data_IF_176463094036
#
_entry.id   IF_176463094036
#
_cell.length_a   1.000
_cell.length_b   1.000
_cell.length_c   1.000
_cell.angle_alpha   90.00
_cell.angle_beta   90.00
_cell.angle_gamma   90.00
#
_symmetry.space_group_name_H-M   'P 1'
#
loop_
_entity.id
_entity.type
_entity.pdbx_description
1 polymer ?
#
# COMPACT_ATOMS: atom_id res chain seq x y z
N UNK A 1 1.50 -3.04 -23.49
CA UNK A 1 1.10 -2.00 -22.33
C UNK A 1 1.75 -2.69 -21.07
N UNK A 2 2.61 -2.26 -20.43
CA UNK A 2 3.14 -2.99 -18.97
C UNK A 2 1.98 -2.61 -17.86
N UNK A 3 1.50 -3.24 -17.45
CA UNK A 3 -0.04 -3.31 -16.22
C UNK A 3 1.20 -3.33 -15.07
N UNK A 4 1.17 -2.47 -14.56
CA UNK A 4 2.22 -2.22 -12.99
C UNK A 4 1.22 -2.95 -12.27
N UNK A 5 1.22 -4.13 -11.29
CA UNK A 5 0.40 -4.53 -10.20
C UNK A 5 0.28 -3.48 -8.79
N UNK A 6 -0.95 -3.13 -8.60
CA UNK A 6 -0.73 -2.17 -7.25
C UNK A 6 -0.42 -2.80 -6.18
N UNK A 7 -0.51 -4.19 -6.46
CA UNK A 7 0.31 -4.88 -4.78
C UNK A 7 1.72 -4.36 -4.38
N UNK A 8 2.42 -4.41 -5.74
CA UNK A 8 3.76 -3.86 -5.91
C UNK A 8 4.23 -2.49 -5.86
N UNK A 9 3.42 -1.70 -5.92
CA UNK A 9 3.46 0.01 -5.61
C UNK A 9 3.12 0.11 -4.67
N UNK A 10 2.24 -0.99 -3.94
CA UNK A 10 1.70 -0.43 -2.51
C UNK A 10 2.97 -0.66 -1.64
N UNK A 11 3.73 -1.91 -2.00
CA UNK A 11 4.73 -2.63 -1.15
C UNK A 11 5.89 -1.55 -1.21
N UNK A 12 6.36 -1.19 -2.42
CA UNK A 12 7.47 -0.38 -2.56
C UNK A 12 6.97 1.17 -2.60
N UNK A 13 6.15 1.71 -2.30
CA UNK A 13 5.97 2.86 -1.84
C UNK A 13 6.37 3.01 -0.24
N UNK A 14 6.15 2.19 0.16
CA UNK A 14 6.50 1.89 1.95
C UNK A 14 8.17 2.09 2.24
N UNK A 15 8.36 1.24 0.97
CA UNK A 15 10.09 0.92 0.94
C UNK A 15 11.10 2.25 0.70
N UNK A 16 10.25 2.60 -0.25
CA UNK A 16 11.01 3.93 -0.81
C UNK A 16 10.76 5.54 -0.35
N UNK A 17 9.45 5.16 0.56
CA UNK A 17 9.00 6.43 1.54
C UNK A 17 10.19 6.52 2.82
N UNK A 18 10.62 4.79 3.37
CA UNK A 18 11.02 4.78 4.29
C UNK A 18 12.94 5.44 4.06
N UNK A 19 12.91 4.66 2.81
CA UNK A 19 14.39 4.80 2.21
C UNK A 19 14.80 6.09 1.98
N UNK A 20 13.72 7.14 1.53
CA UNK A 20 13.94 8.00 1.61
C UNK A 20 14.15 9.35 2.93
N UNK A 21 13.23 9.39 3.93
CA UNK A 21 13.36 9.64 4.69
C UNK A 21 15.00 9.26 5.44
N UNK A 22 15.26 8.25 5.50
CA UNK A 22 16.44 7.38 6.22
C UNK A 22 17.51 8.02 5.72
N UNK A 23 17.38 7.82 4.01
CA UNK A 23 18.78 8.63 3.55
C UNK A 23 18.89 10.29 3.59
N UNK A 24 17.78 10.78 3.68
CA UNK A 24 17.84 11.87 3.77
C UNK A 24 18.28 12.66 5.27
N UNK A 25 17.87 11.88 6.08
CA UNK A 25 17.25 12.73 7.21
C UNK A 25 15.87 13.12 7.41
N UNK A 26 15.56 13.85 6.26
CA UNK A 26 13.96 14.42 6.22
C UNK A 26 13.01 13.68 5.50
N UNK A 27 12.51 13.25 7.86
CA UNK A 27 11.53 12.84 7.51
C UNK A 27 10.19 12.83 7.04
N UNK A 28 9.81 14.35 6.55
CA UNK A 28 8.74 14.78 5.58
C UNK A 28 8.68 14.24 4.38
N UNK A 29 10.09 14.12 3.47
CA UNK A 29 10.34 13.66 2.11
C UNK A 29 9.38 12.07 1.97
N UNK A 30 9.69 11.34 3.04
CA UNK A 30 9.34 10.06 3.37
C UNK A 30 7.54 9.97 3.00
N UNK A 31 7.29 10.80 3.66
CA UNK A 31 5.80 10.93 3.63
C UNK A 31 5.24 11.62 2.42
N UNK A 32 5.80 12.58 1.84
CA UNK A 32 5.40 12.65 0.18
C UNK A 32 5.22 11.56 -0.83
N UNK A 33 6.88 10.60 -0.64
CA UNK A 33 6.88 9.43 -1.25
C UNK A 33 5.87 8.41 -1.16
N UNK A 34 5.08 8.73 -0.05
CA UNK A 34 3.75 7.56 0.74
C UNK A 34 2.59 7.64 0.18
N UNK A 35 2.69 9.83 -0.02
CA UNK A 35 1.32 9.76 0.16
C UNK A 35 1.38 9.62 -1.98
N UNK A 36 1.95 10.23 -2.48
CA UNK A 36 2.33 10.12 -3.82
C UNK A 36 1.97 8.78 -4.54
N UNK A 37 2.27 7.34 -3.67
CA UNK A 37 2.31 6.08 -3.77
C UNK A 37 0.75 5.88 -3.81
N UNK A 38 -0.05 6.12 -2.76
CA UNK A 38 -0.98 6.08 -1.97
C UNK A 38 -1.81 7.01 -3.06
N UNK A 39 -2.25 7.57 -3.53
CA UNK A 39 -2.63 8.61 -4.60
C UNK A 39 -2.97 7.66 -5.58
N UNK A 40 -1.52 7.39 -6.62
CA UNK A 40 -1.47 6.06 -7.52
C UNK A 40 -1.72 4.91 -7.54
N UNK A 41 -2.00 4.21 -6.16
CA UNK A 41 -2.49 3.40 -6.00
C UNK A 41 -4.11 3.55 -5.96
N UNK A 42 -4.61 4.49 -4.83
CA UNK A 42 -6.44 4.73 -5.06
C UNK A 42 -6.52 5.03 -6.67
N UNK A 43 -6.33 5.76 -7.29
CA UNK A 43 -6.58 6.10 -9.03
C UNK A 43 -6.79 4.83 -9.33
N UNK A 44 -5.72 3.76 -9.13
CA UNK A 44 -5.81 2.47 -9.80
C UNK A 44 -7.18 1.35 -9.14
N UNK A 45 -7.06 1.54 -7.82
CA UNK A 45 -8.04 0.38 -7.52
C UNK A 45 -9.67 0.97 -7.45
N UNK A 46 -10.09 2.55 -7.75
CA UNK A 46 -11.30 3.15 -7.32
C UNK A 46 -11.53 2.36 -8.73
N UNK A 47 -11.67 2.57 -10.01
CA UNK A 47 -12.60 1.85 -11.13
C UNK A 47 -12.79 0.42 -11.05
N UNK A 48 -12.12 -0.16 -10.13
CA UNK A 48 -11.62 -1.81 -10.55
C UNK A 48 -13.07 -1.91 -9.63
N UNK A 49 -12.44 -1.57 -7.96
CA UNK A 49 -12.68 -2.02 -7.00
C UNK A 49 -14.10 -1.49 -5.91
N UNK A 50 -13.93 -0.02 -6.80
CA UNK A 50 -14.76 1.11 -5.92
C UNK A 50 -14.96 1.71 -5.08
N UNK A 51 -14.78 2.53 -4.98
CA UNK A 51 -14.94 4.07 -3.76
C UNK A 51 -14.67 3.88 -2.54
N UNK A 52 -15.77 2.62 -1.67
CA UNK A 52 -15.82 1.90 -0.20
C UNK A 52 -14.65 0.86 -0.07
N UNK A 53 -14.51 0.09 -1.14
CA UNK A 53 -12.88 -0.70 -1.06
C UNK A 53 -11.54 -0.10 -1.06
N UNK A 54 -11.75 1.07 -1.86
CA UNK A 54 -10.18 2.05 -2.25
C UNK A 54 -10.11 2.74 -0.91
N UNK A 55 -11.14 3.11 -0.49
CA UNK A 55 -10.76 3.88 1.55
C UNK A 55 -10.44 3.41 2.47
N UNK A 56 -10.94 1.84 2.55
CA UNK A 56 -10.61 0.44 2.69
C UNK A 56 -9.24 0.32 2.95
N UNK A 57 -8.71 0.35 2.01
CA UNK A 57 -7.26 -0.11 1.74
C UNK A 57 -6.35 1.18 1.87
N UNK A 58 -6.63 2.64 2.35
CA UNK A 58 -5.92 3.33 2.08
C UNK A 58 -5.96 3.94 3.73
N UNK A 59 -7.03 3.41 4.14
CA UNK A 59 -7.15 3.52 5.79
C UNK A 59 -6.23 1.88 6.41
N UNK A 60 -5.93 0.88 5.85
CA UNK A 60 -5.83 -0.14 6.58
C UNK A 60 -4.08 0.16 5.94
N UNK A 61 -3.70 0.47 5.00
CA UNK A 61 -1.98 1.33 5.22
C UNK A 61 -1.48 2.41 5.76
N UNK A 62 -2.77 3.23 6.10
CA UNK A 62 -2.49 4.22 7.24
C UNK A 62 -2.09 3.67 8.80
N UNK A 63 -3.06 2.29 9.17
CA UNK A 63 -2.79 1.55 10.55
C UNK A 63 -1.94 0.78 10.18
N UNK A 64 -1.34 0.16 9.35
CA UNK A 64 -0.35 -0.58 9.12
C UNK A 64 1.45 0.71 9.40
N UNK A 65 1.46 1.70 8.88
CA UNK A 65 2.21 2.52 8.60
C UNK A 65 2.32 3.07 10.61
N UNK A 66 1.38 3.65 10.85
CA UNK A 66 1.02 3.72 12.44
C UNK A 66 1.70 2.72 13.15
N UNK A 67 1.54 1.14 13.28
CA UNK A 67 1.34 -0.21 13.57
C UNK A 67 3.52 -0.30 13.34
N UNK A 68 3.81 -0.01 12.72
CA UNK A 68 5.04 -0.02 11.70
C UNK A 68 6.13 0.97 12.88
N UNK A 69 5.87 1.76 13.90
CA UNK A 69 5.95 2.57 15.12
C UNK A 69 6.83 1.98 15.99
N UNK A 70 6.14 1.21 16.66
CA UNK A 70 6.33 0.78 17.77
C UNK A 70 6.84 -0.12 17.34
N UNK A 71 6.71 -1.36 16.68
CA UNK A 71 7.26 -2.50 15.93
C UNK A 71 9.01 -2.07 15.47
N UNK A 72 9.16 -1.09 15.22
CA UNK A 72 10.22 -0.52 14.73
C UNK A 72 11.27 -0.47 15.98
N UNK A 73 11.00 -0.53 17.30
CA UNK A 73 11.98 -0.21 18.47
C UNK A 73 12.14 -0.98 18.59
N UNK A 74 11.23 -2.78 18.41
CA UNK A 74 11.40 -3.98 18.91
C UNK A 74 12.20 -4.90 18.34
N UNK A 75 12.19 -4.55 16.57
CA UNK A 75 12.72 -5.77 15.84
C UNK A 75 13.73 -4.84 14.84
N UNK A 76 13.75 -3.35 14.70
CA UNK A 76 14.52 -2.63 14.29
C UNK A 76 13.57 -1.85 12.99
N UNK A 77 14.01 -1.02 12.25
CA UNK A 77 13.02 0.09 11.59
C UNK A 77 12.81 -0.53 10.12
N UNK A 78 14.47 -0.90 9.72
CA UNK A 78 13.77 -1.59 8.24
C UNK A 78 14.01 -3.26 8.56
N UNK A 79 13.32 -4.10 9.00
CA UNK A 79 12.84 -4.90 9.48
C UNK A 79 10.97 -4.82 9.71
N UNK A 80 10.74 -3.82 10.33
CA UNK A 80 9.37 -3.65 10.54
C UNK A 80 8.91 -2.94 9.32
N UNK A 81 9.83 -2.32 8.30
CA UNK A 81 9.30 -1.79 7.37
C UNK A 81 9.08 -3.06 6.06
N UNK A 82 9.96 -3.73 6.22
CA UNK A 82 9.74 -5.04 4.83
C UNK A 82 8.43 -5.66 5.42
N UNK A 83 7.98 -5.90 6.65
CA UNK A 83 7.06 -7.24 7.20
C UNK A 83 5.73 -5.93 6.63
N UNK A 84 5.71 -4.55 7.05
CA UNK A 84 4.78 -4.26 6.86
C UNK A 84 4.23 -3.64 5.59
N UNK A 85 5.19 -3.83 4.72
CA UNK A 85 5.37 -3.52 3.08
C UNK A 85 4.77 -4.46 2.70
N UNK A 86 5.07 -6.03 3.04
CA UNK A 86 4.24 -7.54 2.64
C UNK A 86 3.14 -6.99 2.95
N UNK A 87 2.07 -6.34 4.46
CA UNK A 87 0.79 -6.58 4.81
C UNK A 87 0.07 -5.79 3.84
N UNK A 88 0.56 -4.34 3.33
CA UNK A 88 0.22 -3.24 2.63
C UNK A 88 -0.30 -4.44 1.28
N UNK A 89 0.93 -4.58 0.43
CA UNK A 89 1.07 -5.39 -0.31
C UNK A 89 -0.11 -6.66 -0.43
N UNK A 90 -0.13 -7.30 0.64
CA UNK A 90 -1.07 -8.35 0.66
C UNK A 90 -3.01 -7.81 0.95
N UNK A 91 -3.04 -6.67 1.67
CA UNK A 91 -3.61 -5.57 1.48
C UNK A 91 -4.91 -5.18 0.28
N UNK A 92 -3.62 -4.64 -0.86
CA UNK A 92 -3.96 -4.45 -2.04
C UNK A 92 -4.40 -5.43 -2.73
N UNK A 93 -3.54 -6.56 -2.78
CA UNK A 93 -4.25 -7.62 -3.19
C UNK A 93 -5.53 -8.18 -2.99
N UNK A 94 -5.76 -8.41 -1.82
CA UNK A 94 -7.20 -8.45 -1.64
C UNK A 94 -8.62 -7.61 -2.35
N UNK A 95 -7.89 -6.25 -1.63
CA UNK A 95 -8.84 -4.99 -1.51
C UNK A 95 -8.75 -5.06 -3.28
N UNK A 96 -7.94 -4.72 -3.89
CA UNK A 96 -7.85 -4.32 -5.02
C UNK A 96 -8.62 -5.19 -6.44
N UNK A 97 -8.65 -6.60 -6.03
CA UNK A 97 -9.64 -6.93 -7.33
C UNK A 97 -10.91 -7.02 -7.12
N UNK A 98 -11.54 -7.66 -8.63
CA UNK A 98 -13.20 -7.03 -8.83
C UNK A 98 -14.01 -7.46 -7.98
N UNK A 99 -15.00 -6.98 -7.49
CA UNK A 99 -15.76 -7.93 -6.63
C UNK A 99 -16.40 -9.11 -7.19
N UNK A 100 -16.33 -10.07 -6.60
CA UNK A 100 -16.73 -11.36 -6.59
C UNK A 100 -17.90 -11.68 -7.45
N UNK A 101 -18.66 -11.23 -7.22
CA UNK A 101 -20.12 -11.45 -8.25
C UNK A 101 -19.78 -11.64 -9.34
N UNK A 102 -19.25 -10.22 -10.71
CA UNK A 102 -18.51 -9.96 -11.55
C UNK A 102 -18.07 -11.39 -12.50
N UNK A 103 -17.36 -12.29 -11.91
CA UNK A 103 -16.94 -13.10 -12.55
C UNK A 103 -17.47 -14.50 -12.72
N UNK A 104 -18.56 -15.12 -12.30
CA UNK A 104 -20.01 -16.20 -12.07
C UNK A 104 -20.48 -15.10 -12.75
N UNK A 105 -20.76 -14.30 -13.42
CA UNK A 105 -21.85 -13.84 -14.97
C UNK A 105 -21.27 -14.03 -16.40
N UNK A 106 -19.87 -13.99 -16.16
CA UNK A 106 -19.52 -14.07 -17.68
C UNK A 106 -19.16 -15.33 -17.98
N UNK A 107 -18.98 -16.12 -16.44
CA UNK A 107 -18.88 -17.57 -16.97
C UNK A 107 -20.29 -18.87 -17.23
N UNK A 108 -21.94 -17.62 -17.43
CA UNK A 108 -22.90 -17.88 -17.60
C UNK A 108 -23.42 -17.12 -18.59
#
# INVERSE_FOLDING_TARGET
MFVVPVPLVAALSFLLGFGVADLTGVRPLGGLVLVAGGVWCARQVRPVAGTARTVVLLLVALALFVVSHPLGHEIGSWAAVLVVSALVALAAAVLGGPPRGRASRAAA
#
